data_IF_207389614438
#
_entry.id   IF_207389614438
#
_cell.length_a   1.000
_cell.length_b   1.000
_cell.length_c   1.000
_cell.angle_alpha   90.00
_cell.angle_beta   90.00
_cell.angle_gamma   90.00
#
_symmetry.space_group_name_H-M   'P 1'
#
loop_
_entity.id
_entity.type
_entity.pdbx_description
1 polymer ?
#
# COMPACT_ATOMS: atom_id res chain seq x y z
N UNK A 1 -9.38 -19.52 -0.16
CA UNK A 1 -9.62 -18.07 -0.57
C UNK A 1 -10.26 -17.38 -0.95
N UNK A 2 -10.44 -16.29 0.36
CA UNK A 2 -11.12 -15.18 -0.45
C UNK A 2 -10.64 -14.80 -1.78
N UNK A 3 -11.72 -14.63 -2.58
CA UNK A 3 -11.69 -13.97 -4.08
C UNK A 3 -11.25 -12.40 -4.37
N UNK A 4 -10.12 -12.40 -4.75
CA UNK A 4 -9.00 -10.74 -4.38
C UNK A 4 -8.54 -10.53 -5.70
N UNK A 5 -8.54 -9.67 -6.26
CA UNK A 5 -8.15 -8.72 -7.76
C UNK A 5 -6.73 -7.91 -7.46
N UNK A 6 -5.40 -7.80 -7.20
CA UNK A 6 -4.87 -6.88 -6.78
C UNK A 6 -4.56 -5.85 -8.07
N UNK A 7 -4.74 -4.62 -8.28
CA UNK A 7 -4.56 -3.64 -9.33
C UNK A 7 -3.25 -3.37 -9.27
N UNK A 8 -2.43 -3.03 -9.65
CA UNK A 8 -0.95 -2.25 -9.81
C UNK A 8 -1.12 -1.04 -10.91
N UNK A 9 -0.78 -0.02 -10.40
CA UNK A 9 -0.96 0.92 -11.52
C UNK A 9 0.35 1.91 -11.36
N UNK A 10 1.25 2.14 -11.90
CA UNK A 10 2.58 2.66 -11.90
C UNK A 10 3.78 3.01 -13.11
N UNK A 11 4.56 3.87 -12.75
CA UNK A 11 5.10 4.72 -13.12
C UNK A 11 6.68 4.62 -13.00
N UNK A 12 7.64 4.22 -13.98
CA UNK A 12 8.85 4.28 -13.00
C UNK A 12 9.56 5.27 -14.40
N UNK A 13 10.51 6.35 -14.07
CA UNK A 13 11.58 7.36 -14.79
C UNK A 13 12.55 6.16 -15.55
N UNK A 14 12.97 6.68 -16.75
CA UNK A 14 13.64 5.68 -17.66
C UNK A 14 15.10 5.10 -16.79
N UNK A 15 15.52 6.04 -16.13
CA UNK A 15 17.08 5.79 -15.17
C UNK A 15 17.11 4.95 -14.29
N UNK A 16 15.47 5.03 -13.05
CA UNK A 16 15.53 4.12 -12.22
C UNK A 16 15.18 2.71 -12.70
N UNK A 17 16.05 2.04 -12.81
CA UNK A 17 16.10 0.21 -13.25
C UNK A 17 15.26 -0.72 -12.28
N UNK A 18 15.68 -0.49 -10.69
CA UNK A 18 15.28 -1.55 -9.82
C UNK A 18 13.57 -1.09 -9.90
N UNK A 19 13.12 0.18 -9.83
CA UNK A 19 11.74 0.32 -10.15
C UNK A 19 10.86 -0.39 -11.29
N UNK A 20 12.06 -0.71 -12.74
CA UNK A 20 11.57 -1.07 -13.70
C UNK A 20 11.25 -2.39 -13.38
N UNK A 21 12.40 -3.10 -12.74
CA UNK A 21 12.47 -4.42 -12.55
C UNK A 21 10.94 -5.22 -11.56
N UNK A 22 10.76 -3.99 -10.39
CA UNK A 22 9.57 -4.28 -10.04
C UNK A 22 8.33 -4.39 -10.42
N UNK A 23 8.41 -3.46 -11.46
CA UNK A 23 7.00 -3.79 -12.25
C UNK A 23 7.19 -4.75 -13.57
N UNK A 24 7.94 -5.22 -13.98
CA UNK A 24 8.47 -6.32 -14.51
C UNK A 24 8.60 -7.51 -13.82
N UNK A 25 8.73 -7.64 -12.22
CA UNK A 25 8.25 -8.92 -11.40
C UNK A 25 6.84 -8.76 -10.89
N UNK A 26 5.97 -7.59 -10.93
CA UNK A 26 4.28 -7.86 -10.71
C UNK A 26 3.80 -8.27 -12.49
N UNK A 27 4.13 -8.14 -13.58
CA UNK A 27 4.06 -8.71 -14.76
C UNK A 27 4.10 -10.19 -15.09
N UNK A 28 5.00 -10.59 -14.54
CA UNK A 28 5.58 -12.01 -14.11
C UNK A 28 4.80 -12.92 -13.50
N UNK A 29 4.42 -12.20 -11.69
CA UNK A 29 3.61 -12.48 -11.27
C UNK A 29 1.98 -13.04 -11.28
N UNK A 30 1.65 -11.81 -12.19
CA UNK A 30 0.26 -11.54 -13.14
C UNK A 30 0.57 -12.45 -13.81
N UNK A 31 1.03 -13.16 -14.92
CA UNK A 31 1.03 -14.20 -15.83
C UNK A 31 1.57 -15.48 -15.16
N UNK A 32 1.88 -15.37 -14.13
CA UNK A 32 1.61 -17.13 -13.16
C UNK A 32 0.66 -17.68 -12.79
N UNK A 33 0.20 -16.31 -11.96
CA UNK A 33 -1.22 -15.94 -11.12
C UNK A 33 -2.15 -16.25 -11.98
N UNK A 34 -2.50 -15.48 -13.20
CA UNK A 34 -3.57 -15.70 -13.54
C UNK A 34 -3.84 -16.92 -14.88
N UNK A 35 -2.45 -17.47 -14.99
CA UNK A 35 -2.82 -18.76 -15.37
C UNK A 35 -2.74 -20.07 -14.89
N UNK A 36 -2.40 -20.01 -13.66
CA UNK A 36 -2.59 -21.47 -12.60
C UNK A 36 -4.35 -21.77 -12.61
N UNK A 37 -4.48 -22.96 -12.71
CA UNK A 37 -5.62 -23.08 -12.71
C UNK A 37 -6.33 -23.56 -11.32
N UNK A 38 -5.26 -23.60 -10.52
CA UNK A 38 -5.64 -23.82 -8.94
C UNK A 38 -6.31 -22.27 -8.11
N UNK A 39 -5.63 -20.77 -8.83
CA UNK A 39 -5.80 -20.01 -8.52
C UNK A 39 -7.02 -19.44 -9.18
N UNK A 40 -7.52 -20.01 -10.27
CA UNK A 40 -8.11 -19.43 -11.28
C UNK A 40 -9.76 -19.10 -10.30
N UNK A 41 -10.10 -17.49 -10.72
CA UNK A 41 -11.65 -17.20 -10.32
C UNK A 41 -11.42 -17.10 -9.02
N UNK A 42 -10.07 -17.12 -8.07
CA UNK A 42 -9.98 -16.43 -6.72
C UNK A 42 -8.66 -15.74 -6.89
N UNK A 43 -7.92 -16.09 -7.87
CA UNK A 43 -6.58 -14.56 -7.01
C UNK A 43 -6.19 -14.58 -8.49
N UNK A 44 -6.58 -12.79 -8.78
CA UNK A 44 -6.32 -12.24 -10.07
C UNK A 44 -5.20 -11.39 -9.93
N UNK A 45 -4.21 -10.86 -10.87
CA UNK A 45 -3.33 -9.98 -10.42
C UNK A 45 -3.39 -9.26 -12.06
N UNK A 46 -3.14 -7.78 -11.78
CA UNK A 46 -3.42 -6.67 -12.73
C UNK A 46 -2.78 -5.86 -12.91
N UNK A 47 -1.74 -5.66 -14.14
CA UNK A 47 -0.85 -4.18 -14.15
C UNK A 47 -1.68 -3.10 -15.07
N UNK A 48 -1.86 -2.26 -14.90
CA UNK A 48 -2.21 -1.14 -15.26
C UNK A 48 -1.60 -0.10 -16.00
N UNK A 49 -0.95 -0.20 -17.53
CA UNK A 49 -0.21 0.14 -18.30
C UNK A 49 -1.03 2.26 -18.11
N UNK A 50 0.31 2.60 -18.45
CA UNK A 50 0.10 4.27 -18.62
C UNK A 50 -1.19 4.94 -17.83
N UNK A 51 -0.46 5.09 -16.31
CA UNK A 51 -1.62 5.38 -15.18
C UNK A 51 -1.68 6.59 -15.14
N UNK A 52 -2.85 7.22 -15.51
CA UNK A 52 -3.22 8.51 -15.40
C UNK A 52 -4.54 9.26 -14.98
N UNK A 53 -5.00 10.79 -14.50
CA UNK A 53 -6.02 10.65 -14.54
C UNK A 53 -7.23 9.84 -14.72
N UNK A 54 -7.37 9.80 -15.98
CA UNK A 54 -8.70 9.13 -16.60
C UNK A 54 -8.57 7.50 -16.43
N UNK A 55 -7.52 6.74 -15.81
CA UNK A 55 -7.52 5.73 -15.64
C UNK A 55 -7.75 5.81 -13.73
N UNK A 56 -7.50 6.32 -13.09
CA UNK A 56 -7.84 6.80 -11.65
C UNK A 56 -9.37 6.96 -11.17
N UNK A 57 -9.69 7.74 -11.95
CA UNK A 57 -11.29 7.83 -12.11
C UNK A 57 -11.88 6.75 -12.26
N UNK A 58 -11.87 5.59 -12.45
CA UNK A 58 -12.49 4.57 -12.96
C UNK A 58 -11.79 3.24 -11.61
N UNK A 59 -10.65 3.54 -11.61
CA UNK A 59 -9.74 2.31 -10.76
C UNK A 59 -10.79 3.09 -9.30
N UNK A 60 -9.98 4.12 -8.81
CA UNK A 60 -10.42 4.48 -7.22
C UNK A 60 -11.84 4.24 -6.77
N UNK A 61 -12.92 4.87 -7.22
CA UNK A 61 -14.27 4.19 -7.42
C UNK A 61 -14.71 2.44 -7.55
N UNK A 62 -13.84 1.61 -7.89
CA UNK A 62 -14.25 0.41 -8.18
C UNK A 62 -13.01 -0.43 -6.89
N UNK A 63 -11.99 0.18 -6.24
CA UNK A 63 -11.48 -0.43 -5.50
C UNK A 63 -12.12 -0.55 -3.88
N UNK A 64 -12.10 -1.82 -3.02
CA UNK A 64 -12.51 -1.97 -1.80
C UNK A 64 -11.71 -1.77 -0.83
N UNK A 65 -10.15 -1.95 -1.44
CA UNK A 65 -9.05 -1.61 -0.41
C UNK A 65 -8.44 -1.03 -0.70
N UNK A 66 -7.62 0.58 0.07
CA UNK A 66 -6.89 0.98 -0.25
C UNK A 66 -5.17 0.23 0.01
N UNK A 67 -4.67 0.10 -0.63
CA UNK A 67 -2.88 -0.17 0.14
C UNK A 67 -2.15 1.01 0.11
N UNK A 68 -1.32 1.01 0.98
CA UNK A 68 -0.58 2.24 1.66
C UNK A 68 0.19 1.56 2.69
N UNK A 69 1.51 1.30 1.52
CA UNK A 69 2.25 0.38 2.44
C UNK A 69 3.46 0.85 3.22
N UNK A 70 4.18 2.15 2.43
CA UNK A 70 5.33 2.96 2.65
C UNK A 70 5.50 2.44 4.27
N UNK A 71 7.08 2.17 4.33
CA UNK A 71 7.04 2.31 5.73
C UNK A 71 7.21 3.32 6.50
N UNK A 72 6.72 3.65 8.40
CA UNK A 72 6.63 4.15 9.19
C UNK A 72 7.59 5.44 8.58
N UNK A 73 7.70 6.70 8.51
CA UNK A 73 8.11 7.72 8.61
C UNK A 73 9.06 8.36 6.88
N UNK A 74 8.65 7.64 5.82
CA UNK A 74 8.69 7.44 4.95
C UNK A 74 7.78 8.30 3.50
N UNK A 75 6.43 8.22 3.77
CA UNK A 75 5.71 9.07 3.06
C UNK A 75 5.25 10.34 3.98
N UNK A 76 4.79 11.01 3.58
CA UNK A 76 4.81 13.03 4.13
C UNK A 76 3.41 12.92 4.16
N UNK A 77 2.66 12.67 2.99
CA UNK A 77 0.91 12.60 2.86
C UNK A 77 0.42 11.74 2.26
N UNK A 78 0.90 11.62 1.15
CA UNK A 78 0.00 10.77 -0.08
C UNK A 78 -0.99 11.52 -0.13
N UNK A 79 -1.77 11.18 -1.53
CA UNK A 79 -3.45 11.92 -1.93
C UNK A 79 -4.20 10.67 -2.23
N UNK A 80 -3.49 9.55 -2.84
CA UNK A 80 -4.08 8.65 -3.13
C UNK A 80 -5.15 7.79 -1.84
N UNK A 81 -4.35 7.92 -0.67
CA UNK A 81 -4.99 7.27 0.68
C UNK A 81 -6.25 8.18 0.88
N UNK A 82 -6.44 9.45 0.62
CA UNK A 82 -7.97 10.56 0.71
C UNK A 82 -8.71 10.10 -0.26
N UNK A 83 -8.27 10.18 -1.75
CA UNK A 83 -9.30 9.53 -2.70
C UNK A 83 -9.61 8.81 -2.51
N UNK A 84 -8.95 7.32 -2.31
CA UNK A 84 -9.42 5.92 -1.87
C UNK A 84 -10.58 5.85 -0.85
N UNK A 85 -10.33 6.51 -0.03
CA UNK A 85 -11.09 6.78 1.61
C UNK A 85 -12.53 7.27 1.12
N UNK A 86 -12.91 8.37 0.40
CA UNK A 86 -13.34 9.41 -0.36
C UNK A 86 -14.51 8.38 -1.29
N UNK A 87 -13.54 7.27 -1.70
CA UNK A 87 -14.56 6.49 -2.62
C UNK A 87 -15.20 5.46 -2.22
N UNK A 88 -14.70 5.46 -0.39
CA UNK A 88 -15.42 3.97 0.59
C UNK A 88 -14.56 2.85 0.27
N UNK A 89 -13.27 2.91 -0.28
CA UNK A 89 -12.27 1.95 0.04
C UNK A 89 -11.64 2.28 1.27
N UNK A 90 -11.32 0.78 1.93
CA UNK A 90 -10.99 0.80 3.53
C UNK A 90 -9.65 1.01 3.26
N UNK A 91 -8.77 1.42 4.13
CA UNK A 91 -7.27 1.58 4.02
C UNK A 91 -6.56 0.63 4.59
N UNK A 92 -5.59 -0.23 3.98
CA UNK A 92 -4.61 -1.14 4.83
C UNK A 92 -3.14 -0.53 4.61
N UNK A 93 -2.80 -0.16 5.19
CA UNK A 93 -1.52 0.61 5.36
C UNK A 93 -0.85 0.48 6.91
N UNK A 94 0.06 1.55 7.05
CA UNK A 94 1.22 1.91 8.01
C UNK A 94 0.53 2.87 8.49
N UNK A 95 1.10 3.19 9.78
CA UNK A 95 0.66 4.28 10.54
C UNK A 95 1.80 5.43 9.96
N UNK A 96 1.32 5.92 9.23
CA UNK A 96 2.61 6.84 8.78
C UNK A 96 1.91 8.24 7.31
N UNK A 97 2.14 9.15 7.06
CA UNK A 97 1.58 10.27 6.17
C UNK A 97 0.08 10.36 6.42
N UNK A 98 -1.08 10.58 5.55
CA UNK A 98 -2.57 11.15 5.76
C UNK A 98 -3.39 9.50 6.42
N UNK A 99 -2.70 8.68 6.40
CA UNK A 99 -3.51 7.56 6.70
C UNK A 99 -3.28 7.72 8.57
N UNK A 100 -2.25 8.54 9.27
CA UNK A 100 -2.41 9.08 10.83
C UNK A 100 -3.87 9.76 10.93
N UNK A 101 -4.67 10.93 9.56
CA UNK A 101 -5.52 11.54 10.10
C UNK A 101 -6.77 10.79 10.29
N UNK A 102 -6.44 9.36 8.89
CA UNK A 102 -7.39 8.53 8.90
C UNK A 102 -8.24 8.09 9.34
N UNK A 103 -7.06 7.16 10.34
CA UNK A 103 -6.81 6.54 11.90
C UNK A 103 -7.73 7.45 12.82
N UNK A 104 -7.31 8.70 12.83
CA UNK A 104 -8.25 9.27 13.98
C UNK A 104 -9.23 9.81 13.46
N UNK A 105 -10.20 9.81 12.78
CA UNK A 105 -11.18 10.18 11.64
C UNK A 105 -12.30 8.94 12.17
N UNK A 106 -11.45 7.38 11.66
CA UNK A 106 -12.51 6.46 11.31
C UNK A 106 -12.27 5.46 12.68
N UNK A 107 -10.85 5.31 13.41
CA UNK A 107 -10.77 4.82 14.61
C UNK A 107 -10.60 3.13 13.96
N UNK A 108 -10.03 2.32 15.15
CA UNK A 108 -9.35 1.41 14.80
C UNK A 108 -10.37 0.13 13.95
N UNK A 109 -11.32 0.28 14.13
CA UNK A 109 -12.58 -0.65 13.92
C UNK A 109 -13.01 -0.18 12.07
N UNK A 110 -12.43 0.96 11.68
CA UNK A 110 -12.58 1.16 10.18
C UNK A 110 -11.52 1.43 9.40
N UNK A 111 -10.30 1.02 10.12
CA UNK A 111 -9.01 0.65 8.83
C UNK A 111 -8.31 -0.57 9.43
N UNK A 112 -7.44 -1.12 8.30
CA UNK A 112 -6.44 -2.03 9.04
C UNK A 112 -5.09 -1.76 8.50
N UNK A 113 -4.24 -1.35 10.15
CA UNK A 113 -2.85 -0.85 10.87
C UNK A 113 -1.95 -2.13 10.43
N UNK A 114 -1.27 -2.19 10.00
CA UNK A 114 0.04 -3.07 10.46
C UNK A 114 1.36 -2.40 10.22
N UNK A 115 2.51 -3.08 10.58
CA UNK A 115 4.01 -2.45 10.68
C UNK A 115 4.19 -1.64 12.08
N UNK A 116 5.67 -1.42 12.06
CA UNK A 116 6.05 -0.61 12.66
C UNK A 116 5.74 0.68 12.97
N UNK A 117 5.98 1.40 14.10
CA UNK A 117 5.91 2.87 13.88
C UNK A 117 6.82 3.73 13.24
N UNK A 118 6.83 4.96 13.29
CA UNK A 118 8.14 5.34 12.93
C UNK A 118 9.37 5.67 14.34
N UNK A 119 8.97 5.54 15.60
CA UNK A 119 9.88 5.43 16.49
C UNK A 119 9.94 4.45 16.20
N UNK A 120 9.51 3.38 16.25
CA UNK A 120 10.20 1.76 16.43
C UNK A 120 10.95 1.67 14.91
N UNK A 121 10.59 2.08 13.86
CA UNK A 121 11.41 2.45 12.81
C UNK A 121 12.73 2.59 13.22
N UNK A 122 12.86 4.08 13.64
CA UNK A 122 14.17 4.55 13.98
C UNK A 122 14.60 4.13 15.28
N UNK A 123 14.23 3.33 16.18
CA UNK A 123 15.02 2.64 17.12
C UNK A 123 15.52 1.39 16.60
N UNK A 124 15.05 0.69 15.27
CA UNK A 124 15.44 -0.32 14.95
C UNK A 124 16.60 -0.22 14.03
N UNK A 125 16.79 1.14 13.29
CA UNK A 125 17.96 1.74 12.14
C UNK A 125 19.16 2.04 13.43
N UNK A 126 18.77 2.54 14.83
CA UNK A 126 19.78 2.98 15.64
C UNK A 126 20.43 1.59 15.90
N UNK A 127 19.53 0.39 16.18
CA UNK A 127 20.23 -0.46 16.64
C UNK A 127 21.05 -1.46 15.73
N UNK A 128 20.84 -1.22 14.47
CA UNK A 128 21.63 -1.63 13.13
C UNK A 128 20.77 -3.15 12.27
N UNK A 129 19.87 -2.17 11.55
CA UNK A 129 18.98 -3.22 11.46
C UNK A 129 19.36 -3.78 10.52
N UNK A 130 19.17 -6.01 10.76
CA UNK A 130 19.60 -6.65 9.32
C UNK A 130 18.62 -7.62 9.10
N UNK A 131 17.86 -7.30 7.52
CA UNK A 131 16.57 -8.16 7.30
C UNK A 131 16.88 -9.36 7.18
N UNK A 132 17.88 -9.90 7.62
CA UNK A 132 18.17 -11.73 7.93
C UNK A 132 17.34 -12.27 9.09
N UNK A 133 17.50 -11.08 10.13
CA UNK A 133 16.87 -11.44 11.56
C UNK A 133 15.38 -11.73 11.53
N UNK A 134 14.44 -11.38 10.36
CA UNK A 134 13.16 -11.46 10.01
C UNK A 134 12.57 -12.09 9.07
N UNK A 135 13.27 -12.76 8.46
CA UNK A 135 13.81 -13.67 7.90
C UNK A 135 12.31 -14.95 7.95
N UNK A 136 11.42 -15.14 8.00
CA UNK A 136 10.52 -16.00 7.97
C UNK A 136 10.92 -17.39 6.88
N UNK A 137 10.38 -18.77 6.45
CA UNK A 137 10.33 -19.54 5.84
C UNK A 137 9.32 -19.00 4.29
N UNK A 138 8.28 -18.58 4.91
CA UNK A 138 7.78 -18.30 3.43
C UNK A 138 8.09 -17.04 2.52
N UNK A 139 8.95 -16.15 3.63
CA UNK A 139 10.01 -14.85 2.37
C UNK A 139 11.35 -15.74 2.23
N UNK A 140 11.48 -16.53 2.76
CA UNK A 140 13.19 -17.36 2.03
C UNK A 140 12.69 -18.38 1.19
N UNK A 141 11.40 -18.81 0.80
CA UNK A 141 10.44 -19.25 -0.31
C UNK A 141 10.36 -17.87 -1.40
N UNK A 142 10.19 -17.05 -1.40
CA UNK A 142 9.50 -16.05 -1.40
C UNK A 142 10.97 -15.84 -2.62
N UNK A 143 11.95 -15.61 -1.55
CA UNK A 143 13.40 -14.92 -2.05
C UNK A 143 14.02 -15.84 -3.06
N UNK A 144 14.12 -17.66 -2.85
CA UNK A 144 14.45 -18.39 -3.74
C UNK A 144 13.38 -18.76 -4.76
N UNK A 145 12.24 -18.05 -4.70
CA UNK A 145 11.64 -17.76 -6.33
C UNK A 145 11.93 -16.79 -6.92
N UNK A 146 12.21 -15.90 -6.36
CA UNK A 146 13.10 -14.53 -7.24
C UNK A 146 13.99 -14.72 -7.83
N UNK A 147 15.28 -15.90 -7.51
CA UNK A 147 16.62 -16.24 -7.98
C UNK A 147 16.43 -17.43 -8.47
N UNK A 148 15.55 -17.89 -8.68
CA UNK A 148 15.30 -19.92 -9.33
C UNK A 148 14.71 -19.66 -11.07
N UNK A 149 14.18 -18.65 -11.57
CA UNK A 149 13.57 -18.57 -12.62
C UNK A 149 12.40 -18.86 -12.77
N UNK A 150 11.86 -19.25 -11.58
CA UNK A 150 10.37 -20.00 -11.22
C UNK A 150 9.24 -19.12 -11.89
N UNK A 151 9.73 -17.34 -11.77
CA UNK A 151 8.86 -16.99 -12.28
C UNK A 151 8.96 -15.88 -13.83
N UNK A 152 9.55 -17.53 -14.39
CA UNK A 152 10.05 -17.52 -16.39
C UNK A 152 11.22 -16.29 -16.61
N UNK A 153 11.82 -15.42 -15.57
CA UNK A 153 13.16 -15.19 -15.39
C UNK A 153 13.71 -14.67 -14.20
N UNK A 154 14.55 -14.42 -13.85
CA UNK A 154 15.49 -14.22 -12.25
C UNK A 154 14.93 -12.28 -12.12
N UNK A 155 14.82 -12.25 -11.31
CA UNK A 155 15.03 -10.73 -10.26
C UNK A 155 16.28 -10.99 -9.08
N UNK A 156 17.65 -11.38 -9.32
CA UNK A 156 18.94 -11.28 -8.46
C UNK A 156 18.42 -9.56 -7.54
N UNK A 157 18.37 -8.82 -9.01
CA UNK A 157 19.04 -7.48 -8.31
C UNK A 157 17.80 -7.01 -7.06
N UNK A 158 16.64 -7.27 -7.21
CA UNK A 158 15.15 -7.24 -5.91
C UNK A 158 15.97 -8.18 -4.95
N UNK A 159 15.93 -9.39 -4.79
CA UNK A 159 16.45 -10.10 -3.78
C UNK A 159 18.05 -9.82 -3.24
N UNK A 160 18.83 -9.41 -3.82
CA UNK A 160 20.09 -7.96 -3.84
C UNK A 160 19.78 -7.24 -2.98
N UNK A 161 18.77 -5.90 -3.43
CA UNK A 161 18.44 -4.77 -2.73
C UNK A 161 17.59 -5.21 -1.08
N UNK A 162 17.00 -6.43 -1.26
CA UNK A 162 16.69 -6.38 0.18
C UNK A 162 17.47 -7.12 1.31
N UNK A 163 18.78 -7.96 0.41
CA UNK A 163 19.69 -8.66 1.63
C UNK A 163 20.45 -8.25 1.77
N UNK A 164 21.37 -7.29 0.98
CA UNK A 164 22.48 -6.81 0.65
C UNK A 164 22.58 -5.39 0.30
N UNK A 165 23.63 -4.46 0.81
CA UNK A 165 24.13 -3.19 0.58
C UNK A 165 24.42 -3.04 -0.48
N UNK A 166 24.15 -3.53 -1.76
CA UNK A 166 24.63 -3.68 -3.11
C UNK A 166 24.07 -2.16 -3.87
N UNK A 167 22.70 -1.72 -3.50
CA UNK A 167 22.25 -0.71 -4.30
C UNK A 167 21.67 0.17 -3.10
N UNK A 168 22.54 0.24 -2.57
CA UNK A 168 22.07 1.10 -0.78
C UNK A 168 22.17 0.16 0.43
N UNK A 169 21.03 0.54 1.40
CA UNK A 169 21.26 -0.02 2.74
C UNK A 169 20.24 -1.27 2.33
N UNK A 170 20.54 -2.47 2.55
CA UNK A 170 19.94 -2.87 2.63
C UNK A 170 17.95 -3.15 3.06
N UNK A 171 16.86 -3.85 2.67
CA UNK A 171 16.11 -3.53 2.47
C UNK A 171 15.69 -1.66 3.46
N UNK A 172 16.12 -1.07 2.87
CA UNK A 172 15.26 0.46 3.10
C UNK A 172 14.54 0.84 3.45
N UNK A 173 13.35 0.22 2.92
CA UNK A 173 12.21 0.39 3.10
C UNK A 173 11.40 -0.41 4.30
N UNK A 174 12.25 -1.24 4.85
CA UNK A 174 11.64 -2.40 6.22
C UNK A 174 10.97 -3.53 5.47
N UNK A 175 10.75 -3.98 4.53
CA UNK A 175 9.93 -4.79 3.59
C UNK A 175 9.59 -6.24 4.30
N UNK A 176 10.93 -6.51 4.69
CA UNK A 176 11.14 -7.60 5.32
C UNK A 176 10.44 -7.65 6.63
N UNK A 177 11.03 -6.36 7.62
CA UNK A 177 10.48 -6.63 8.95
C UNK A 177 8.54 -6.46 8.79
N UNK A 178 8.54 -5.52 8.01
CA UNK A 178 7.01 -5.77 8.36
C UNK A 178 6.22 -6.68 7.99
N UNK A 179 6.85 -7.46 6.59
CA UNK A 179 6.20 -8.32 5.81
C UNK A 179 5.10 -9.55 7.14
N UNK A 180 5.10 -9.60 8.09
CA UNK A 180 4.77 -10.58 9.21
C UNK A 180 3.16 -10.43 9.80
N UNK A 181 3.29 -8.65 9.85
CA UNK A 181 2.46 -8.03 10.28
C UNK A 181 1.43 -7.72 9.24
N UNK A 182 2.10 -7.10 8.09
CA UNK A 182 1.34 -6.90 6.48
C UNK A 182 0.41 -8.25 6.29
N UNK A 183 1.03 -9.75 6.35
CA UNK A 183 0.54 -11.20 6.26
C UNK A 183 -0.85 -11.25 6.83
N UNK A 184 -0.74 -11.14 8.28
CA UNK A 184 -1.69 -11.08 9.11
C UNK A 184 -2.87 -10.26 9.04
N UNK A 185 -2.43 -8.81 8.98
CA UNK A 185 -3.59 -7.76 8.46
C UNK A 185 -4.28 -8.21 7.30
N UNK A 186 -3.53 -8.65 6.22
CA UNK A 186 -4.49 -8.85 4.78
C UNK A 186 -5.39 -10.30 5.05
N UNK A 187 -4.97 -11.03 5.92
CA UNK A 187 -5.51 -11.95 6.56
C UNK A 187 -6.83 -11.69 7.01
N UNK A 188 -6.61 -10.95 7.74
CA UNK A 188 -7.83 -9.98 8.72
C UNK A 188 -8.57 -9.62 8.14
N UNK A 189 -8.10 -8.40 6.86
CA UNK A 189 -8.95 -7.98 6.02
C UNK A 189 -9.56 -8.95 5.08
N UNK A 190 -9.28 -9.88 4.50
CA UNK A 190 -9.85 -11.09 3.76
C UNK A 190 -11.15 -11.76 4.66
N UNK A 191 -10.68 -11.72 5.67
CA UNK A 191 -11.98 -12.12 7.46
C UNK A 191 -13.25 -11.55 7.23
N UNK A 192 -12.87 -10.19 7.69
CA UNK A 192 -13.43 -8.80 7.76
C UNK A 192 -14.30 -9.07 6.39
N UNK A 193 -13.96 -8.90 5.20
CA UNK A 193 -14.43 -8.77 3.97
C UNK A 193 -15.68 -9.89 3.50
N UNK A 194 -15.37 -11.16 4.00
CA UNK A 194 -16.74 -12.33 3.73
C UNK A 194 -18.12 -11.97 4.71
N UNK A 195 -17.99 -10.72 5.46
CA UNK A 195 -19.22 -10.10 5.88
C UNK A 195 -19.06 -9.09 5.59
N UNK A 196 -20.32 -9.10 4.34
CA UNK A 196 -20.54 -7.63 3.32
C UNK A 196 -20.90 -6.88 4.04
N UNK A 197 -21.52 -6.89 5.19
CA UNK A 197 -22.79 -5.97 5.78
C UNK A 197 -21.89 -5.07 6.89
N UNK A 198 -20.45 -6.18 7.93
CA UNK A 198 -19.77 -5.63 8.33
C UNK A 198 -18.68 -4.32 7.64
N UNK A 199 -18.23 -5.11 6.03
CA UNK A 199 -17.06 -4.49 5.67
C UNK A 199 -18.11 -2.95 5.15
N UNK A 200 -19.23 -3.42 4.39
CA UNK A 200 -19.91 -1.88 3.99
C UNK A 200 -20.01 -0.83 5.08
N UNK A 201 -20.54 -1.61 6.20
CA UNK A 201 -20.32 -0.64 6.98
C UNK A 201 -18.80 0.43 7.74
N UNK A 202 -17.84 -0.08 7.12
CA UNK A 202 -16.61 0.14 7.24
C UNK A 202 -16.19 0.99 6.33
N UNK A 203 -16.73 0.80 4.99
CA UNK A 203 -16.40 2.05 3.86
C UNK A 203 -17.24 2.67 4.20
N UNK A 204 -19.00 2.69 4.71
CA UNK A 204 -19.65 4.01 5.24
C UNK A 204 -19.06 4.89 5.63
N UNK A 205 -18.54 4.60 6.81
CA UNK A 205 -17.67 5.20 8.01
C UNK A 205 -16.77 5.83 7.47
N UNK A 206 -16.08 5.41 6.58
CA UNK A 206 -14.90 6.24 5.83
C UNK A 206 -15.38 7.09 4.86
N UNK A 207 -16.51 6.92 4.08
CA UNK A 207 -16.83 7.65 3.03
C UNK A 207 -17.24 9.32 4.24
N UNK A 208 -17.82 8.90 5.46
CA UNK A 208 -18.67 9.55 6.24
C UNK A 208 -17.63 10.65 6.76
N UNK A 209 -16.54 10.21 7.20
CA UNK A 209 -15.33 11.16 8.08
C UNK A 209 -14.48 11.19 6.71
N UNK A 210 -14.74 11.46 5.53
CA UNK A 210 -13.79 11.71 4.74
C UNK A 210 -13.43 13.18 4.52
N UNK A 211 -14.48 13.81 5.02
CA UNK A 211 -15.22 15.55 4.93
C UNK A 211 -13.74 16.48 5.36
N UNK A 212 -12.73 16.03 6.50
CA UNK A 212 -11.91 16.46 6.54
C UNK A 212 -11.00 16.43 5.23
N UNK A 213 -10.63 15.86 4.38
CA UNK A 213 -10.10 16.01 3.12
C UNK A 213 -10.59 16.89 2.09
N UNK A 214 -11.28 17.28 2.16
CA UNK A 214 -11.77 18.34 1.76
C UNK A 214 -11.34 19.99 1.04
N UNK A 215 -10.76 19.71 -0.61
CA UNK A 215 -10.21 21.00 -0.88
C UNK A 215 -10.97 22.44 -0.38
N UNK A 216 -12.23 22.49 -0.04
CA UNK A 216 -13.41 23.49 0.37
C UNK A 216 -12.49 23.93 1.49
N UNK A 217 -12.64 22.99 2.82
CA UNK A 217 -12.41 22.83 4.13
C UNK A 217 -11.02 23.63 4.08
N UNK A 218 -10.18 22.96 3.54
CA UNK A 218 -8.02 23.54 3.73
C UNK A 218 -8.55 24.89 3.20
N UNK A 219 -8.93 25.02 1.79
CA UNK A 219 -8.83 26.39 1.24
C UNK A 219 -9.46 27.67 2.13
N UNK A 220 -10.69 26.99 3.20
CA UNK A 220 -11.11 28.20 4.37
C UNK A 220 -10.45 28.17 5.81
N UNK A 221 -9.85 27.10 5.99
CA UNK A 221 -9.06 27.03 7.34
C UNK A 221 -8.00 28.42 6.68
N UNK A 222 -7.52 27.91 5.20
CA UNK A 222 -5.95 28.79 4.92
C UNK A 222 -6.59 30.49 4.98
N UNK A 223 -7.72 30.68 4.69
CA UNK A 223 -8.06 32.27 4.30
C UNK A 223 -8.81 33.00 5.90
N UNK A 224 -8.82 31.93 6.50
CA UNK A 224 -8.83 32.36 8.19
C UNK A 224 -7.80 32.17 8.83
N UNK A 225 -7.32 31.55 9.06
CA UNK A 225 -6.06 31.12 10.30
C UNK A 225 -4.78 31.70 9.70
N UNK A 226 -4.62 31.37 8.11
CA UNK A 226 -3.53 31.92 7.56
C UNK A 226 -3.23 33.43 7.19
N UNK A 227 -4.28 33.82 6.00
CA UNK A 227 -4.32 35.07 5.40
C UNK A 227 -5.00 35.83 5.81
N UNK A 228 -6.41 35.60 7.15
CA UNK A 228 -7.03 36.77 7.34
C UNK A 228 -8.08 36.93 6.88
N UNK A 229 -8.36 36.56 5.71
CA UNK A 229 -9.67 37.04 4.41
C UNK A 229 -10.74 36.53 4.90
N UNK A 230 -11.78 37.54 4.31
CA UNK A 230 -13.18 36.82 4.75
C UNK A 230 -13.18 36.87 2.83
N UNK A 231 -14.71 35.67 2.82
CA UNK A 231 -15.72 35.62 1.71
C UNK A 231 -16.31 36.80 1.02
N UNK A 232 -16.10 36.93 -0.08
CA UNK A 232 -17.04 37.77 -0.93
C UNK A 232 -18.57 37.51 -0.77
N UNK A 233 -19.32 38.27 -0.30
CA UNK A 233 -20.65 38.30 -0.15
C UNK A 233 -21.36 38.35 -1.64
N UNK A 234 -21.23 37.14 -2.32
CA UNK A 234 -22.02 37.77 -4.12
C UNK A 234 -23.17 37.66 -3.58
#
# INVERSE_FOLDING_TARGET
ITPRTFVFAAKASAGYVLAKQIISLIVAVSNLVNSDPQTNGKLKVVFVEDYKVSLAEIIIPAADLSEQISVAGKEASGTGNMKLMINGAVTIGTLDGANVEIHEQVGDDNIFLFGMTADEVNALWQRGYNPREFLTPELERVLQMLTSGALGQRFDDIAASLLTNRFGTADGYMTIADFASYRDTQRRAAQVYRDQTAFGKMSLVNIAKAGIFSADRAVREYADRIWGLSGLEV
#
